data_IF_207514885444
#
_entry.id   IF_207514885444
#
_cell.length_a   1.000
_cell.length_b   1.000
_cell.length_c   1.000
_cell.angle_alpha   90.00
_cell.angle_beta   90.00
_cell.angle_gamma   90.00
#
_symmetry.space_group_name_H-M   'P 1'
#
loop_
_entity.id
_entity.type
_entity.pdbx_description
1 polymer ?
#
# COMPACT_ATOMS: atom_id res chain seq x y z
N UNK A 1 -31.48 12.69 -10.20
CA UNK A 1 -31.03 14.09 -9.29
C UNK A 1 -29.88 13.77 -9.10
N UNK A 2 -28.93 12.77 -8.74
CA UNK A 2 -27.65 12.43 -8.63
C UNK A 2 -26.31 12.71 -9.04
N UNK A 3 -26.32 12.28 -10.57
CA UNK A 3 -25.69 12.57 -11.44
C UNK A 3 -25.01 14.05 -11.81
N UNK A 4 -25.90 15.15 -11.29
CA UNK A 4 -25.47 16.30 -11.44
C UNK A 4 -24.82 16.84 -10.36
N UNK A 5 -24.45 16.23 -9.29
CA UNK A 5 -24.25 16.68 -8.11
C UNK A 5 -22.81 15.93 -7.69
N UNK A 6 -22.90 14.88 -8.52
CA UNK A 6 -21.71 13.95 -8.60
C UNK A 6 -20.53 14.86 -9.48
N UNK A 7 -21.02 15.29 -10.36
CA UNK A 7 -20.02 15.68 -11.47
C UNK A 7 -19.35 17.13 -11.33
N UNK A 8 -20.67 18.41 -10.00
CA UNK A 8 -20.14 19.67 -9.78
C UNK A 8 -18.94 19.35 -8.55
N UNK A 9 -18.97 17.99 -7.43
CA UNK A 9 -18.46 17.63 -6.69
C UNK A 9 -16.70 17.05 -7.13
N UNK A 10 -17.05 16.67 -8.52
CA UNK A 10 -15.78 16.50 -8.98
C UNK A 10 -14.62 17.03 -9.68
N UNK A 11 -15.65 18.59 -9.94
CA UNK A 11 -14.74 19.57 -10.53
C UNK A 11 -14.18 20.30 -9.37
N UNK A 12 -14.93 20.03 -8.05
CA UNK A 12 -14.33 21.00 -7.17
C UNK A 12 -13.05 20.14 -7.00
N UNK A 13 -13.10 18.77 -7.02
CA UNK A 13 -12.05 18.00 -5.89
C UNK A 13 -10.70 18.09 -6.76
N UNK A 14 -10.93 18.41 -8.47
CA UNK A 14 -10.25 18.35 -9.67
C UNK A 14 -9.13 19.80 -9.22
N UNK A 15 -9.96 21.09 -8.91
CA UNK A 15 -9.10 22.04 -9.23
C UNK A 15 -8.43 21.93 -7.23
N UNK A 16 -8.80 21.32 -6.46
CA UNK A 16 -8.26 21.31 -5.39
C UNK A 16 -6.59 20.72 -5.60
N UNK A 17 -6.83 19.18 -6.36
CA UNK A 17 -5.94 18.53 -6.73
C UNK A 17 -4.91 19.52 -7.62
N UNK A 18 -5.33 20.49 -8.51
CA UNK A 18 -4.47 21.35 -9.32
C UNK A 18 -3.57 22.15 -8.17
N UNK A 19 -4.74 22.58 -7.52
CA UNK A 19 -3.82 23.66 -6.43
C UNK A 19 -2.71 23.02 -5.59
N UNK A 20 -3.00 22.26 -5.22
CA UNK A 20 -1.89 21.19 -4.53
C UNK A 20 -0.48 20.62 -5.07
N UNK A 21 -1.15 20.58 -6.73
CA UNK A 21 0.21 20.19 -7.41
C UNK A 21 0.84 21.50 -7.72
N UNK A 22 0.64 22.69 -7.10
CA UNK A 22 0.62 23.60 -8.35
C UNK A 22 1.85 25.01 -6.95
N UNK A 23 0.84 24.75 -5.53
CA UNK A 23 1.14 25.55 -4.35
C UNK A 23 1.29 24.53 -3.42
N UNK A 24 3.19 24.59 -2.86
CA UNK A 24 3.43 23.22 -1.99
C UNK A 24 3.14 23.76 -0.69
N UNK A 25 2.47 25.44 -0.38
CA UNK A 25 2.07 25.56 0.81
C UNK A 25 0.61 24.93 1.32
N UNK A 26 0.17 24.74 -0.22
CA UNK A 26 -1.34 24.31 0.39
C UNK A 26 -1.37 22.71 0.71
N UNK A 27 -0.08 22.37 -0.63
CA UNK A 27 -0.30 20.92 -0.04
C UNK A 27 0.08 20.47 1.57
N UNK A 28 1.14 21.21 1.51
CA UNK A 28 1.47 20.73 2.99
C UNK A 28 0.14 21.46 3.86
N UNK A 29 -0.47 21.97 4.39
CA UNK A 29 -2.11 22.61 4.87
C UNK A 29 -3.14 21.77 4.68
N UNK A 30 -2.78 21.03 3.01
CA UNK A 30 -3.84 20.03 2.70
C UNK A 30 -3.82 18.15 3.63
N UNK A 31 -2.58 18.04 3.33
CA UNK A 31 -1.72 16.61 4.08
C UNK A 31 -1.73 17.13 5.43
N UNK A 32 -1.77 18.13 6.21
CA UNK A 32 -2.15 18.45 7.73
C UNK A 32 -3.53 18.55 7.80
N UNK A 33 -4.41 18.66 6.91
CA UNK A 33 -5.68 18.84 7.56
C UNK A 33 -6.54 17.54 7.54
N UNK A 34 -5.76 16.69 6.17
CA UNK A 34 -5.88 15.28 6.31
C UNK A 34 -5.40 14.36 7.18
N UNK A 35 -4.86 14.46 7.27
CA UNK A 35 -3.44 13.84 8.14
C UNK A 35 -2.50 12.85 7.39
N UNK A 36 -1.29 13.14 7.56
CA UNK A 36 -0.36 12.39 6.91
C UNK A 36 -1.11 11.22 6.80
N UNK A 37 -1.08 10.45 5.13
CA UNK A 37 -1.47 9.26 4.75
C UNK A 37 -0.33 8.33 5.38
N UNK A 38 0.12 8.24 6.69
CA UNK A 38 0.62 7.21 7.40
C UNK A 38 -0.59 7.01 8.54
N UNK A 39 -1.80 6.11 7.96
CA UNK A 39 -2.85 6.13 9.05
C UNK A 39 -2.51 4.85 9.95
N UNK A 40 -2.10 5.08 11.45
CA UNK A 40 -2.13 3.98 11.95
C UNK A 40 -3.32 3.48 12.13
N UNK A 41 -3.08 1.92 11.08
CA UNK A 41 -3.57 1.01 11.17
C UNK A 41 -4.18 0.57 12.41
N UNK A 42 -5.63 0.58 13.16
CA UNK A 42 -5.89 0.29 14.09
C UNK A 42 -5.14 -0.58 14.91
N UNK A 43 -4.10 -0.11 15.94
CA UNK A 43 -3.46 -1.39 16.60
C UNK A 43 -3.93 -2.00 17.66
N UNK A 44 -4.05 -3.42 17.06
CA UNK A 44 -4.67 -4.43 17.27
C UNK A 44 -3.65 -4.98 18.80
N UNK A 45 -3.85 -4.35 19.81
CA UNK A 45 -2.87 -4.31 21.04
C UNK A 45 -2.61 -5.78 21.51
N UNK A 46 -1.37 -6.07 21.34
CA UNK A 46 -0.68 -7.12 21.37
C UNK A 46 -0.12 -8.21 20.82
N UNK A 47 0.20 -7.35 19.78
CA UNK A 47 0.99 -7.26 18.20
C UNK A 47 2.74 -7.56 18.09
N UNK A 48 3.19 -8.31 17.45
CA UNK A 48 4.96 -8.10 16.96
C UNK A 48 5.18 -6.82 16.92
N UNK A 49 6.65 -6.17 16.61
CA UNK A 49 6.72 -5.11 16.25
C UNK A 49 6.40 -4.65 14.82
N UNK A 50 6.54 -3.54 14.73
CA UNK A 50 6.10 -3.20 13.20
C UNK A 50 6.83 -3.77 11.98
N UNK A 51 6.67 -4.41 11.36
CA UNK A 51 7.48 -4.66 9.83
C UNK A 51 8.44 -3.42 9.65
N UNK A 52 9.58 -3.57 9.23
CA UNK A 52 10.69 -2.60 8.83
C UNK A 52 10.01 -1.91 7.53
N UNK A 53 9.35 -2.41 6.70
CA UNK A 53 9.07 -1.71 5.22
C UNK A 53 8.07 -2.82 4.74
N UNK A 54 6.99 -1.42 4.08
CA UNK A 54 6.01 -2.09 3.32
C UNK A 54 6.22 -2.67 1.95
N UNK A 55 5.92 -3.71 2.19
CA UNK A 55 5.88 -4.30 0.71
C UNK A 55 5.59 -3.78 -0.60
N UNK A 56 4.28 -3.34 -0.50
CA UNK A 56 3.10 -2.74 -1.25
C UNK A 56 3.89 -1.50 -1.99
N UNK A 57 4.64 -0.73 -1.42
CA UNK A 57 5.50 0.05 -1.72
C UNK A 57 6.98 0.18 -2.47
N UNK A 58 7.65 -0.94 -1.74
CA UNK A 58 8.76 -1.47 -2.69
C UNK A 58 8.32 -2.06 -3.38
N UNK A 59 7.37 -2.97 -3.96
CA UNK A 59 7.34 -3.73 -5.48
C UNK A 59 6.62 -2.47 -6.63
N UNK A 60 6.27 -1.52 -6.01
CA UNK A 60 5.69 -0.14 -6.48
C UNK A 60 7.24 0.72 -7.35
N UNK A 61 7.80 1.16 -6.26
CA UNK A 61 9.54 1.55 -6.75
C UNK A 61 10.18 1.07 -7.31
N UNK A 62 10.31 -0.57 -7.03
CA UNK A 62 11.39 -1.26 -7.82
C UNK A 62 10.94 -2.36 -8.35
N UNK A 63 9.75 -2.71 -8.20
CA UNK A 63 10.07 -3.81 -9.01
C UNK A 63 9.76 -5.32 -7.90
N UNK A 64 9.86 -6.43 -8.86
CA UNK A 64 9.43 -7.77 -7.81
C UNK A 64 11.21 -8.27 -7.56
N UNK A 65 11.99 -8.04 -8.12
CA UNK A 65 13.31 -8.15 -8.32
C UNK A 65 13.84 -7.30 -6.77
N UNK A 66 13.31 -5.78 -7.12
CA UNK A 66 13.76 -5.12 -6.03
C UNK A 66 12.92 -5.64 -4.31
N UNK A 67 12.33 -5.90 -4.44
CA UNK A 67 11.12 -6.62 -3.17
C UNK A 67 11.82 -7.44 -2.99
N UNK A 68 12.74 -8.43 -3.46
CA UNK A 68 13.04 -10.16 -3.44
C UNK A 68 14.38 -9.16 -2.37
N UNK A 69 15.55 -8.63 -3.12
CA UNK A 69 16.43 -8.30 -2.71
C UNK A 69 16.60 -7.64 -1.33
N UNK A 70 15.27 -6.15 -1.42
CA UNK A 70 15.06 -6.24 0.24
C UNK A 70 14.28 -6.95 0.90
N UNK A 71 13.65 -8.06 0.72
CA UNK A 71 13.58 -9.00 1.54
C UNK A 71 15.03 -9.70 2.28
N UNK A 72 15.10 -10.66 1.26
CA UNK A 72 16.44 -11.21 1.57
C UNK A 72 17.61 -10.43 2.29
N UNK A 73 17.70 -9.23 2.49
CA UNK A 73 18.32 -8.58 3.75
C UNK A 73 17.91 -8.28 5.09
N UNK A 74 16.68 -9.01 5.59
CA UNK A 74 16.01 -9.27 6.33
C UNK A 74 15.96 -10.94 7.02
N UNK A 75 16.21 -10.72 8.66
CA UNK A 75 16.16 -11.76 9.58
C UNK A 75 14.61 -12.53 9.60
N UNK A 76 14.15 -13.84 9.64
CA UNK A 76 13.28 -14.20 9.56
C UNK A 76 12.13 -13.90 10.46
N UNK A 77 12.71 -13.38 11.79
CA UNK A 77 11.36 -12.72 12.30
C UNK A 77 11.17 -11.38 12.17
N UNK A 78 11.69 -10.66 11.32
CA UNK A 78 11.61 -9.32 10.51
C UNK A 78 10.57 -9.86 9.70
N UNK A 79 10.82 -10.42 8.62
CA UNK A 79 9.84 -11.60 7.58
C UNK A 79 8.73 -12.12 8.31
N UNK A 80 8.47 -12.33 9.41
CA UNK A 80 7.07 -12.68 10.20
C UNK A 80 6.46 -11.50 10.81
N UNK A 81 7.07 -10.62 11.22
CA UNK A 81 6.69 -8.91 11.26
C UNK A 81 5.51 -8.48 10.34
N UNK A 82 6.34 -8.56 9.14
CA UNK A 82 5.90 -7.91 7.45
C UNK A 82 4.42 -9.23 7.42
N UNK A 83 4.79 -9.83 7.69
CA UNK A 83 3.67 -11.33 7.63
C UNK A 83 2.24 -11.09 8.37
N UNK A 84 2.76 -10.69 9.45
CA UNK A 84 1.72 -10.06 10.58
C UNK A 84 0.91 -8.85 10.24
N UNK A 85 1.87 -8.26 10.45
CA UNK A 85 1.39 -6.52 10.24
C UNK A 85 0.53 -6.32 8.57
N UNK A 86 0.86 -6.89 7.72
CA UNK A 86 -0.15 -6.95 7.01
C UNK A 86 -1.30 -7.58 6.18
N UNK A 87 -1.30 -8.71 7.19
CA UNK A 87 -2.35 -9.76 7.48
C UNK A 87 -2.00 -10.95 6.49
N UNK A 88 -0.68 -11.51 5.35
CA UNK A 88 -0.89 -11.97 4.77
C UNK A 88 -0.57 -13.73 4.47
N UNK A 89 -1.15 -14.18 5.96
CA UNK A 89 -0.77 -15.49 6.47
C UNK A 89 -2.05 -15.53 7.62
N UNK A 90 -3.46 -15.67 7.30
CA UNK A 90 -4.82 -15.49 7.79
C UNK A 90 -4.77 -17.02 8.32
N UNK A 91 -4.34 -18.42 8.04
CA UNK A 91 -4.37 -19.37 8.44
C UNK A 91 -3.14 -19.59 9.86
N UNK A 92 -2.02 -18.25 9.77
CA UNK A 92 -1.16 -18.89 10.46
C UNK A 92 0.14 -19.54 10.49
N UNK A 93 -0.05 -19.88 9.03
CA UNK A 93 0.98 -21.35 8.78
C UNK A 93 2.60 -20.91 8.38
N UNK A 94 2.77 -19.53 7.55
CA UNK A 94 4.08 -18.63 7.81
C UNK A 94 5.23 -18.42 8.94
N UNK A 95 3.97 -18.63 9.89
CA UNK A 95 4.34 -18.06 11.57
C UNK A 95 5.13 -19.39 11.72
N UNK A 96 5.01 -20.55 11.58
CA UNK A 96 5.71 -21.77 11.96
C UNK A 96 6.75 -21.71 10.86
N UNK A 97 6.91 -20.85 10.28
CA UNK A 97 8.52 -21.44 8.90
C UNK A 97 9.54 -21.06 9.38
N UNK A 98 10.53 -21.81 9.64
CA UNK A 98 11.64 -21.39 9.90
C UNK A 98 12.78 -21.23 8.58
N UNK A 99 12.26 -21.34 7.18
CA UNK A 99 13.28 -20.95 5.91
C UNK A 99 12.61 -19.30 5.93
N UNK A 100 13.81 -18.97 5.52
CA UNK A 100 13.64 -17.30 5.26
C UNK A 100 13.12 -17.02 3.78
N UNK A 101 13.69 -17.75 2.68
CA UNK A 101 13.42 -18.08 1.32
C UNK A 101 12.31 -18.29 1.63
N UNK A 102 11.18 -19.52 2.19
CA UNK A 102 9.97 -19.32 2.17
C UNK A 102 9.02 -18.54 2.46
N UNK A 103 9.12 -17.68 3.44
CA UNK A 103 8.71 -16.40 4.09
C UNK A 103 9.13 -15.47 2.72
N UNK A 104 9.85 -14.98 2.18
CA UNK A 104 10.08 -14.05 0.99
C UNK A 104 9.74 -14.51 -0.30
N UNK A 105 9.37 -15.77 -0.66
CA UNK A 105 8.29 -16.13 -1.85
C UNK A 105 7.54 -16.22 -1.20
N UNK A 106 6.84 -16.09 0.04
CA UNK A 106 5.41 -16.15 0.32
C UNK A 106 4.56 -14.74 0.24
N UNK A 107 5.71 -13.53 0.35
CA UNK A 107 5.44 -12.00 0.39
C UNK A 107 5.22 -11.86 -1.08
N UNK A 108 6.45 -12.31 -1.21
CA UNK A 108 6.35 -11.31 -2.76
C UNK A 108 5.01 -11.74 -3.92
N UNK A 109 5.18 -13.10 -3.75
CA UNK A 109 3.82 -13.58 -4.08
C UNK A 109 2.16 -13.30 -3.97
N UNK A 110 2.01 -12.87 -2.58
CA UNK A 110 0.96 -12.32 -1.96
C UNK A 110 0.93 -11.00 -2.26
N UNK A 111 2.24 -10.10 -2.12
CA UNK A 111 1.95 -8.70 -2.92
C UNK A 111 1.94 -8.78 -4.43
N UNK A 112 2.25 -9.39 -5.23
CA UNK A 112 2.30 -9.52 -6.39
C UNK A 112 1.19 -10.01 -7.02
N UNK A 113 0.07 -11.04 -6.35
CA UNK A 113 -1.24 -11.19 -6.79
C UNK A 113 -2.12 -10.36 -5.90
N UNK A 114 -2.25 -9.69 -5.33
CA UNK A 114 -2.79 -8.35 -4.85
C UNK A 114 -1.93 -6.96 -5.52
N UNK A 115 -1.28 -7.01 -5.99
CA UNK A 115 -1.07 -5.93 -7.20
C UNK A 115 -1.78 -5.94 -8.41
N UNK A 116 -1.57 -6.89 -9.02
CA UNK A 116 -2.23 -7.84 -10.37
C UNK A 116 -3.65 -7.52 -9.95
N UNK A 117 -4.31 -7.85 -8.97
CA UNK A 117 -5.94 -7.71 -8.99
C UNK A 117 -6.17 -6.16 -8.59
N UNK A 118 -5.41 -5.08 -8.19
CA UNK A 118 -5.64 -4.10 -8.14
C UNK A 118 -5.27 -3.25 -9.15
N UNK A 119 -4.63 -3.57 -9.83
CA UNK A 119 -4.32 -3.00 -11.46
C UNK A 119 -5.72 -3.42 -12.51
N UNK A 120 -6.22 -4.33 -12.71
CA UNK A 120 -7.26 -4.82 -13.20
C UNK A 120 -8.67 -3.92 -13.01
N UNK A 121 -8.38 -3.06 -11.98
CA UNK A 121 -9.24 -1.88 -11.18
C UNK A 121 -9.33 -0.59 -11.83
N UNK A 122 -7.41 -0.31 -12.03
CA UNK A 122 -6.51 0.77 -13.00
C UNK A 122 -7.05 0.92 -14.03
N UNK A 123 -6.69 -0.56 -15.08
CA UNK A 123 -6.66 -0.30 -16.39
C UNK A 123 -7.87 0.71 -16.93
N UNK A 124 -8.83 -0.30 -16.14
CA UNK A 124 -10.54 0.60 -16.78
C UNK A 124 -10.69 1.50 -16.49
N UNK A 125 -10.28 2.41 -15.51
CA UNK A 125 -10.47 4.10 -15.32
C UNK A 125 -10.00 4.97 -16.15
N UNK A 126 -8.76 4.56 -17.31
CA UNK A 126 -8.50 5.51 -18.25
C UNK A 126 -9.32 5.64 -19.76
N UNK A 127 -10.03 4.52 -20.04
CA UNK A 127 -10.59 4.17 -20.66
C UNK A 127 -12.36 5.23 -20.98
N UNK A 128 -12.28 6.23 -20.09
CA UNK A 128 -13.09 7.37 -19.74
C UNK A 128 -12.88 8.67 -20.16
N UNK A 129 -11.54 8.84 -20.91
CA UNK A 129 -11.44 10.10 -20.94
C UNK A 129 -10.90 10.24 -22.70
N UNK A 130 -11.95 10.06 -23.28
CA UNK A 130 -11.71 10.92 -24.68
C UNK A 130 -13.14 11.56 -25.10
#
# INVERSE_FOLDING_TARGET
MKRRTLTKLRKVFAEVVKEAQSNEGFAERLAEALGQDEGPRAQRSGRRPPGVLNPFHVLEETGRDGLRAALEGLDTERLKDIVAEHGMDPARLAMKWRKADRLVSHIVDFVSARDRKGDAFRAKQDDGAA
#
